data_IF_746893462729
#
_entry.id   IF_746893462729
#
_cell.length_a   1.000
_cell.length_b   1.000
_cell.length_c   1.000
_cell.angle_alpha   90.00
_cell.angle_beta   90.00
_cell.angle_gamma   90.00
#
_symmetry.space_group_name_H-M   'P 1'
#
loop_
_entity.id
_entity.type
_entity.pdbx_description
1 polymer ?
#
# COMPACT_ATOMS: atom_id res chain seq x y z
N UNK A 1 -14.99 13.48 2.30
CA UNK A 1 -16.26 13.23 3.52
C UNK A 1 -15.31 13.16 4.86
N UNK A 2 -16.20 13.95 5.22
CA UNK A 2 -15.47 14.36 7.10
C UNK A 2 -16.15 12.71 7.24
N UNK A 3 -15.42 12.02 8.60
CA UNK A 3 -15.74 11.16 8.92
C UNK A 3 -15.20 11.28 10.58
N UNK A 4 -16.13 11.34 11.67
CA UNK A 4 -16.39 11.45 12.76
C UNK A 4 -16.24 10.19 13.57
N UNK A 5 -15.89 9.71 14.71
CA UNK A 5 -16.36 8.57 15.40
C UNK A 5 -16.01 9.02 16.93
N UNK A 6 -16.69 8.76 17.96
CA UNK A 6 -16.74 8.93 19.19
C UNK A 6 -16.57 7.50 19.58
N UNK A 7 -15.09 7.16 20.13
CA UNK A 7 -15.06 5.92 20.50
C UNK A 7 -14.18 6.09 21.81
N UNK A 8 -13.59 4.99 22.49
CA UNK A 8 -12.91 4.54 23.55
C UNK A 8 -12.75 3.39 23.80
N UNK A 9 -11.38 3.06 24.44
CA UNK A 9 -10.92 1.64 24.49
C UNK A 9 -11.37 1.63 26.11
N UNK A 10 -12.41 0.60 25.90
CA UNK A 10 -12.96 -0.31 27.24
C UNK A 10 -11.81 -1.29 27.94
N UNK A 11 -11.25 -1.82 29.01
CA UNK A 11 -10.55 -2.72 29.76
C UNK A 11 -9.76 -2.86 28.70
N UNK A 12 -8.88 -2.10 28.64
CA UNK A 12 -7.53 -2.80 28.04
C UNK A 12 -6.53 -3.18 29.16
N UNK A 13 -6.27 -3.06 30.26
CA UNK A 13 -5.91 -4.15 31.34
C UNK A 13 -7.25 -5.49 31.82
N UNK A 14 -6.53 -6.50 31.93
CA UNK A 14 -7.99 -7.30 31.65
C UNK A 14 -6.96 -8.97 31.93
N UNK A 15 -7.69 -9.52 33.02
CA UNK A 15 -7.16 -10.93 33.57
C UNK A 15 -7.28 -12.06 32.96
N UNK A 16 -7.62 -11.74 31.50
CA UNK A 16 -8.12 -13.44 30.64
C UNK A 16 -6.75 -13.95 30.55
N UNK A 17 -5.27 -13.15 30.75
CA UNK A 17 -4.23 -13.92 30.56
C UNK A 17 -3.65 -14.09 28.91
N UNK A 18 -3.52 -15.45 28.82
CA UNK A 18 -3.15 -16.08 27.34
C UNK A 18 -4.40 -16.47 26.87
N UNK A 19 -5.84 -16.66 27.66
CA UNK A 19 -6.86 -17.23 26.76
C UNK A 19 -7.46 -16.16 26.30
N UNK A 20 -7.19 -14.81 25.47
CA UNK A 20 -7.83 -13.77 24.39
C UNK A 20 -6.31 -14.32 23.58
N UNK A 21 -5.79 -15.48 23.39
CA UNK A 21 -4.64 -15.43 22.16
C UNK A 21 -2.84 -14.66 22.72
N UNK A 22 -3.11 -13.81 21.60
CA UNK A 22 -1.91 -12.86 21.77
C UNK A 22 -2.19 -11.46 22.09
N UNK A 23 -3.23 -11.15 22.42
CA UNK A 23 -4.37 -9.82 22.66
C UNK A 23 -3.14 -9.70 23.94
N UNK A 24 -2.47 -8.07 23.66
CA UNK A 24 -1.07 -7.77 24.65
C UNK A 24 -2.09 -6.83 25.83
N UNK A 25 -1.90 -7.06 27.46
CA UNK A 25 -2.18 -6.47 27.96
C UNK A 25 -2.44 -5.30 28.54
N UNK A 26 -3.48 -4.25 28.85
CA UNK A 26 -2.92 -2.84 28.39
C UNK A 26 -2.36 -1.94 27.46
N UNK A 27 -2.20 -2.72 26.17
CA UNK A 27 -1.39 -2.38 24.64
C UNK A 27 -3.05 -1.40 24.07
N UNK A 28 -2.46 -0.14 23.60
CA UNK A 28 -3.90 0.88 22.95
C UNK A 28 -4.58 -0.07 22.44
N UNK A 29 -5.93 0.31 21.81
CA UNK A 29 -6.68 -0.15 20.61
C UNK A 29 -6.25 0.49 19.53
N UNK A 30 -6.60 -0.21 18.60
CA UNK A 30 -6.12 0.83 17.39
C UNK A 30 -7.82 0.78 16.48
N UNK A 31 -8.05 1.61 16.31
CA UNK A 31 -9.21 1.55 15.66
C UNK A 31 -9.24 2.47 14.19
N UNK A 32 -9.57 1.53 13.19
CA UNK A 32 -9.16 1.53 11.63
C UNK A 32 -10.41 2.20 11.04
N UNK A 33 -10.67 3.30 10.32
CA UNK A 33 -11.57 3.67 9.47
C UNK A 33 -11.25 3.22 8.01
N UNK A 34 -11.79 2.60 7.53
CA UNK A 34 -12.31 1.34 6.13
C UNK A 34 -12.91 1.98 5.21
N UNK A 35 -12.87 2.68 3.86
CA UNK A 35 -13.43 2.62 2.89
C UNK A 35 -13.55 1.25 2.43
N UNK A 36 -15.10 0.21 2.33
CA UNK A 36 -15.39 -0.51 2.28
C UNK A 36 -16.36 -0.88 0.93
N UNK A 37 -16.10 -1.99 0.05
CA UNK A 37 -17.11 -1.79 -1.21
C UNK A 37 -17.87 -3.26 -1.04
N UNK A 38 -19.25 -3.37 -0.70
CA UNK A 38 -20.09 -4.32 -0.69
C UNK A 38 -21.19 -4.75 -2.01
N UNK A 39 -20.59 -3.68 -2.56
CA UNK A 39 -21.32 -4.12 -4.11
C UNK A 39 -21.47 -5.54 -4.72
N UNK A 40 -22.66 -6.16 -4.75
CA UNK A 40 -22.57 -7.81 -5.49
C UNK A 40 -22.65 -8.57 -3.88
N UNK A 41 -22.91 -7.93 -2.77
CA UNK A 41 -23.39 -8.95 -1.43
C UNK A 41 -25.10 -8.90 -1.74
N UNK A 42 -25.60 -10.12 -1.64
CA UNK A 42 -27.11 -10.39 -1.57
C UNK A 42 -27.56 -10.13 0.07
N UNK A 43 -26.97 -9.88 1.62
CA UNK A 43 -27.33 -9.23 2.62
C UNK A 43 -27.18 -8.54 3.01
N UNK A 44 -27.46 -7.20 3.65
CA UNK A 44 -26.96 -5.83 4.06
C UNK A 44 -25.74 -6.10 4.90
N UNK A 45 -25.27 -7.44 5.52
CA UNK A 45 -24.25 -6.95 5.88
C UNK A 45 -22.53 -7.78 4.94
N UNK A 46 -22.72 -8.01 3.90
CA UNK A 46 -21.97 -8.76 2.95
C UNK A 46 -20.48 -8.86 2.81
N UNK A 47 -20.37 -9.85 2.42
CA UNK A 47 -18.67 -10.36 2.03
C UNK A 47 -18.39 -8.70 1.34
N UNK A 48 -17.45 -7.77 1.86
CA UNK A 48 -16.58 -7.13 1.54
C UNK A 48 -15.33 -7.45 0.24
N UNK A 49 -15.97 -6.88 -0.83
CA UNK A 49 -15.27 -7.14 -2.02
C UNK A 49 -13.57 -6.95 -1.92
N UNK A 50 -13.92 -5.51 -1.53
CA UNK A 50 -12.52 -4.41 -1.22
C UNK A 50 -12.62 -3.97 -0.17
N UNK A 51 -10.96 -3.25 0.38
CA UNK A 51 -11.36 -2.49 1.44
C UNK A 51 -9.69 -1.67 1.80
N UNK A 52 -10.08 -0.63 1.82
CA UNK A 52 -9.14 0.22 1.65
C UNK A 52 -9.13 1.52 3.38
N UNK A 53 -7.90 1.03 3.71
CA UNK A 53 -7.85 1.75 5.41
C UNK A 53 -7.56 3.18 4.95
N UNK A 54 -8.44 3.93 5.32
CA UNK A 54 -8.47 5.42 5.26
C UNK A 54 -7.63 6.16 6.61
N UNK A 55 -7.85 5.85 7.60
CA UNK A 55 -7.05 6.12 9.12
C UNK A 55 -7.21 5.48 9.78
N UNK A 56 -5.90 5.46 10.93
CA UNK A 56 -6.02 4.55 12.26
C UNK A 56 -5.75 5.60 13.13
N UNK A 57 -5.98 5.11 14.76
CA UNK A 57 -5.93 6.09 15.61
C UNK A 57 -5.98 5.23 17.38
N UNK A 58 -4.91 4.94 17.69
CA UNK A 58 -4.67 4.79 19.21
C UNK A 58 -6.02 4.96 19.96
N UNK A 59 -6.22 4.36 20.74
CA UNK A 59 -7.50 4.36 21.93
C UNK A 59 -6.75 4.12 23.36
N UNK A 60 -6.35 4.89 24.30
CA UNK A 60 -5.66 4.48 25.14
C UNK A 60 -6.29 4.76 27.07
N UNK A 61 -7.50 5.34 26.69
CA UNK A 61 -8.47 5.96 27.44
C UNK A 61 -10.07 4.77 27.35
N UNK A 62 -10.62 5.05 28.73
CA UNK A 62 -12.18 4.56 29.05
C UNK A 62 -12.91 5.88 28.66
N UNK A 63 -12.49 6.92 28.42
CA UNK A 63 -13.52 8.41 28.06
C UNK A 63 -13.70 8.44 26.69
N UNK A 64 -15.08 8.16 26.32
CA UNK A 64 -15.26 8.42 24.95
C UNK A 64 -14.68 10.36 24.58
N UNK A 65 -14.22 9.39 23.41
CA UNK A 65 -13.35 11.58 22.79
C UNK A 65 -13.66 11.05 21.38
N UNK A 66 -13.56 12.31 20.65
CA UNK A 66 -14.17 12.60 19.33
C UNK A 66 -12.39 12.58 18.21
N UNK A 67 -12.77 11.96 17.60
CA UNK A 67 -11.71 11.96 16.78
C UNK A 67 -12.40 11.74 15.05
N UNK A 68 -11.25 12.54 14.00
CA UNK A 68 -12.17 13.18 12.98
C UNK A 68 -11.02 13.00 11.86
N UNK A 69 -11.97 13.15 10.43
CA UNK A 69 -10.65 12.57 9.82
C UNK A 69 -11.24 13.62 8.11
N UNK A 70 -10.26 13.99 7.28
CA UNK A 70 -10.93 14.30 6.17
C UNK A 70 -10.59 12.70 4.88
N UNK A 71 -11.33 12.19 4.60
CA UNK A 71 -10.99 11.46 3.66
C UNK A 71 -11.49 11.27 2.32
N UNK A 72 -10.85 10.62 1.56
CA UNK A 72 -11.80 10.14 0.23
C UNK A 72 -12.22 8.87 0.20
N UNK A 73 -13.04 8.90 -0.79
CA UNK A 73 -13.90 7.66 -0.33
C UNK A 73 -14.67 7.85 -1.80
N UNK A 74 -14.52 6.79 -2.75
CA UNK A 74 -15.12 6.55 -3.85
C UNK A 74 -16.79 6.44 -4.06
N UNK A 75 -17.44 6.73 -4.93
CA UNK A 75 -18.87 6.47 -4.93
C UNK A 75 -19.11 5.03 -4.91
N UNK A 76 -20.05 5.04 -3.95
CA UNK A 76 -20.50 2.80 -4.11
C UNK A 76 -19.20 2.44 -2.82
N UNK A 77 -18.48 2.94 -2.30
CA UNK A 77 -17.83 2.38 -0.96
C UNK A 77 -18.49 3.01 0.35
N UNK A 78 -18.56 2.33 1.24
CA UNK A 78 -19.08 2.63 2.91
C UNK A 78 -18.11 2.78 4.05
N UNK A 79 -17.72 4.29 4.72
CA UNK A 79 -17.09 3.99 5.82
C UNK A 79 -17.69 2.35 6.57
N UNK A 80 -16.18 1.77 7.58
CA UNK A 80 -16.58 1.33 8.55
C UNK A 80 -15.78 1.17 9.59
N UNK A 81 -15.99 1.74 10.99
CA UNK A 81 -14.88 1.84 11.91
C UNK A 81 -15.37 0.37 12.12
N UNK A 82 -13.28 -0.45 12.65
CA UNK A 82 -13.15 -1.74 12.90
C UNK A 82 -11.50 -1.43 14.04
N UNK A 83 -12.03 -2.69 14.76
CA UNK A 83 -10.75 -2.89 15.56
C UNK A 83 -10.07 -3.69 14.98
N UNK A 84 -8.63 -3.05 14.76
CA UNK A 84 -8.03 -3.26 13.54
C UNK A 84 -6.67 -4.45 14.61
N UNK A 85 -6.12 -4.39 15.67
CA UNK A 85 -5.60 -5.32 16.30
C UNK A 85 -6.57 -6.08 17.52
N UNK A 86 -7.47 -6.18 16.95
CA UNK A 86 -8.49 -6.80 17.95
C UNK A 86 -8.78 -8.46 17.45
N UNK A 87 -9.98 -8.53 17.88
CA UNK A 87 -9.88 -10.35 17.69
C UNK A 87 -10.35 -10.46 16.31
N UNK A 88 -9.82 -11.17 15.58
CA UNK A 88 -10.24 -11.47 14.06
C UNK A 88 -11.19 -12.15 14.16
N UNK A 89 -11.91 -13.08 15.23
CA UNK A 89 -13.13 -13.96 14.53
C UNK A 89 -13.82 -14.19 16.15
N UNK A 90 -15.09 -13.64 15.68
CA UNK A 90 -15.80 -13.53 17.19
C UNK A 90 -15.99 -15.04 17.45
N UNK A 91 -16.28 -16.16 16.73
CA UNK A 91 -16.69 -17.16 16.85
C UNK A 91 -14.67 -17.92 17.39
N UNK A 92 -14.18 -17.73 16.89
CA UNK A 92 -12.15 -17.98 17.46
C UNK A 92 -12.38 -17.19 19.10
N UNK A 93 -12.90 -16.69 19.58
CA UNK A 93 -12.69 -16.05 20.89
C UNK A 93 -13.54 -16.71 21.92
N UNK A 94 -15.07 -16.66 21.63
CA UNK A 94 -15.51 -17.64 22.17
C UNK A 94 -15.29 -18.98 22.20
N UNK A 95 -14.74 -19.53 21.45
CA UNK A 95 -14.10 -21.02 21.57
C UNK A 95 -12.72 -20.58 22.72
N UNK A 96 -12.18 -19.61 22.56
CA UNK A 96 -11.01 -19.83 23.65
C UNK A 96 -11.55 -19.28 25.07
N UNK A 97 -11.95 -18.00 24.88
CA UNK A 97 -12.96 -18.06 26.33
C UNK A 97 -13.40 -19.13 27.12
N UNK A 98 -14.07 -19.65 26.59
CA UNK A 98 -15.06 -21.10 27.22
C UNK A 98 -13.73 -22.41 27.41
N UNK A 99 -13.05 -22.06 26.76
CA UNK A 99 -11.65 -23.73 26.78
C UNK A 99 -10.74 -23.10 27.71
N UNK A 100 -9.91 -21.87 27.83
CA UNK A 100 -8.90 -21.08 28.59
C UNK A 100 -9.30 -20.20 29.43
N UNK A 101 -10.56 -19.28 29.55
CA UNK A 101 -10.65 -19.03 30.83
C UNK A 101 -12.61 -19.82 31.26
N UNK A 102 -12.28 -20.80 31.14
CA UNK A 102 -13.60 -21.42 31.51
C UNK A 102 -13.60 -21.81 33.03
N UNK A 103 -12.73 -21.25 33.76
CA UNK A 103 -12.50 -20.82 35.20
C UNK A 103 -13.63 -19.94 35.71
N UNK A 104 -13.57 -18.68 34.93
CA UNK A 104 -13.84 -17.44 34.92
C UNK A 104 -15.61 -17.53 35.58
N UNK A 105 -15.64 -16.82 36.71
CA UNK A 105 -17.62 -16.61 36.69
C UNK A 105 -18.40 -16.49 35.90
N UNK A 106 -17.89 -15.15 34.61
CA UNK A 106 -19.20 -14.85 33.91
C UNK A 106 -19.07 -16.30 32.98
N UNK A 107 -18.21 -17.29 32.72
CA UNK A 107 -18.51 -17.94 31.25
C UNK A 107 -18.46 -19.38 32.13
N UNK A 108 -18.60 -19.71 33.15
CA UNK A 108 -19.28 -21.42 33.60
C UNK A 108 -20.47 -22.01 33.26
N UNK A 109 -21.61 -20.80 33.02
CA UNK A 109 -22.56 -20.84 31.99
C UNK A 109 -23.08 -21.33 31.60
N UNK A 110 -21.66 -21.14 30.27
CA UNK A 110 -21.87 -21.15 28.61
C UNK A 110 -20.77 -22.99 28.69
N UNK A 111 -19.98 -23.28 29.20
CA UNK A 111 -18.96 -23.96 28.84
C UNK A 111 -19.07 -25.30 28.67
N UNK A 112 -20.58 -25.70 28.72
CA UNK A 112 -21.41 -27.16 28.37
C UNK A 112 -22.26 -27.18 27.76
N UNK A 113 -22.57 -25.71 27.03
CA UNK A 113 -23.45 -25.34 26.06
C UNK A 113 -23.12 -25.87 24.65
N UNK A 114 -23.89 -26.60 24.33
CA UNK A 114 -23.50 -26.48 22.93
C UNK A 114 -23.59 -25.36 21.84
N UNK A 115 -22.58 -25.52 21.41
CA UNK A 115 -22.07 -24.38 20.10
C UNK A 115 -23.04 -23.87 19.29
N UNK A 116 -23.45 -22.65 19.28
CA UNK A 116 -24.47 -21.90 18.85
C UNK A 116 -24.58 -20.07 19.29
N UNK A 117 -25.68 -19.42 18.58
CA UNK A 117 -25.66 -18.20 18.49
C UNK A 117 -25.79 -17.65 20.43
N UNK A 118 -26.60 -18.60 21.16
CA UNK A 118 -26.73 -18.59 22.41
C UNK A 118 -25.40 -18.42 23.37
N UNK A 119 -24.95 -19.86 23.09
CA UNK A 119 -23.37 -19.71 23.51
C UNK A 119 -22.82 -18.47 23.60
N UNK A 120 -23.12 -18.08 21.82
CA UNK A 120 -22.11 -17.20 21.91
C UNK A 120 -21.93 -15.27 22.31
N UNK A 121 -23.72 -15.93 22.59
CA UNK A 121 -24.30 -14.18 23.05
C UNK A 121 -24.34 -14.09 24.40
N UNK A 122 -24.22 -15.31 25.08
CA UNK A 122 -24.02 -15.24 26.25
C UNK A 122 -22.40 -14.99 26.80
N UNK A 123 -21.47 -15.49 26.02
CA UNK A 123 -20.07 -15.35 26.48
C UNK A 123 -19.46 -14.06 26.27
N UNK A 124 -20.14 -13.62 24.91
CA UNK A 124 -19.78 -11.86 24.51
C UNK A 124 -20.56 -10.55 25.55
N UNK A 125 -21.22 -11.41 25.96
CA UNK A 125 -22.02 -10.33 27.31
C UNK A 125 -21.39 -10.58 28.74
N UNK A 126 -21.08 -11.32 28.70
CA UNK A 126 -19.89 -11.59 30.24
C UNK A 126 -18.57 -11.05 29.83
N UNK A 127 -18.00 -11.45 29.07
CA UNK A 127 -16.97 -10.61 28.68
C UNK A 127 -16.42 -9.32 29.18
N UNK A 128 -15.39 -9.30 29.10
CA UNK A 128 -14.76 -8.28 30.27
C UNK A 128 -13.70 -7.75 30.08
N UNK A 129 -13.66 -8.05 28.85
CA UNK A 129 -11.66 -7.71 27.99
C UNK A 129 -11.93 -6.61 27.27
N UNK A 130 -10.81 -6.61 26.56
CA UNK A 130 -10.65 -5.46 25.57
C UNK A 130 -11.84 -5.05 24.43
N UNK A 131 -12.04 -4.04 24.52
CA UNK A 131 -13.56 -3.60 23.78
C UNK A 131 -12.96 -2.39 23.22
N UNK A 132 -13.12 -2.04 21.46
CA UNK A 132 -13.50 -1.14 20.65
C UNK A 132 -14.65 -0.87 20.81
N UNK A 133 -15.44 0.16 21.87
CA UNK A 133 -16.53 0.85 22.18
C UNK A 133 -17.14 2.50 21.19
N UNK A 134 -18.05 1.85 20.64
CA UNK A 134 -18.20 2.75 19.43
C UNK A 134 -19.37 3.61 19.77
N UNK A 135 -19.66 4.81 20.12
CA UNK A 135 -20.77 5.79 20.69
C UNK A 135 -21.80 6.29 19.75
N UNK A 136 -21.04 6.77 19.16
CA UNK A 136 -21.16 7.74 17.50
C UNK A 136 -20.62 7.93 16.41
N UNK A 137 -21.10 7.40 15.18
CA UNK A 137 -20.15 7.70 13.73
C UNK A 137 -21.37 9.20 13.11
N UNK A 138 -20.34 10.39 12.63
CA UNK A 138 -20.66 11.13 11.91
C UNK A 138 -19.76 11.10 10.32
N UNK A 139 -21.03 11.32 9.42
CA UNK A 139 -20.49 11.34 7.89
C UNK A 139 -20.95 12.80 7.35
N UNK A 140 -20.14 13.59 6.82
CA UNK A 140 -20.58 15.04 6.20
C UNK A 140 -19.83 15.17 4.85
N UNK A 141 -20.45 15.41 3.56
CA UNK A 141 -19.80 15.50 2.37
C UNK A 141 -20.39 14.62 1.40
N UNK A 142 -20.35 14.47 0.29
CA UNK A 142 -18.62 14.98 0.00
C UNK A 142 -18.34 16.61 -0.22
N UNK A 143 -17.21 17.19 0.42
CA UNK A 143 -16.95 18.24 0.25
C UNK A 143 -16.70 18.77 -0.71
N UNK A 144 -17.12 19.80 -1.24
CA UNK A 144 -16.78 20.64 -2.40
C UNK A 144 -16.35 22.02 -2.21
N UNK A 145 -15.39 22.20 -2.11
CA UNK A 145 -14.73 23.58 -1.44
C UNK A 145 -14.94 24.49 -2.57
N UNK A 146 -14.32 24.01 -3.86
CA UNK A 146 -14.57 24.91 -5.49
C UNK A 146 -15.86 24.37 -6.17
N UNK A 147 -16.73 24.67 -6.71
CA UNK A 147 -17.41 24.42 -8.28
C UNK A 147 -17.53 25.64 -8.92
N UNK A 148 -16.82 25.04 -10.00
CA UNK A 148 -16.89 23.73 -10.79
C UNK A 148 -15.76 22.89 -9.88
N UNK A 149 -15.51 21.61 -9.82
CA UNK A 149 -14.73 20.65 -9.13
C UNK A 149 -13.68 20.97 -10.38
N UNK A 150 -12.21 21.10 -10.00
CA UNK A 150 -11.20 20.30 -10.60
C UNK A 150 -11.32 19.95 -12.17
N UNK A 151 -12.01 18.61 -12.12
CA UNK A 151 -12.36 17.25 -12.87
C UNK A 151 -13.26 17.96 -13.68
N UNK A 152 -14.22 18.99 -13.11
CA UNK A 152 -15.21 19.78 -13.77
C UNK A 152 -14.20 20.81 -15.06
N UNK A 153 -13.68 21.39 -14.27
CA UNK A 153 -12.92 22.53 -15.34
C UNK A 153 -11.59 21.81 -15.91
N UNK A 154 -11.64 20.82 -15.82
CA UNK A 154 -10.75 19.73 -17.17
C UNK A 154 -11.27 19.14 -17.90
N UNK A 155 -12.71 19.18 -17.80
CA UNK A 155 -13.41 18.34 -19.13
C UNK A 155 -14.32 19.75 -19.51
N UNK A 156 -14.70 20.23 -18.64
CA UNK A 156 -15.92 21.12 -19.46
C UNK A 156 -15.71 22.71 -18.98
N UNK A 157 -14.60 22.95 -18.80
CA UNK A 157 -14.73 24.19 -17.99
C UNK A 157 -14.96 25.13 -17.17
N UNK A 158 -15.63 26.22 -17.67
CA UNK A 158 -16.52 27.11 -16.84
C UNK A 158 -18.01 26.93 -17.46
N UNK A 159 -17.66 25.82 -18.12
CA UNK A 159 -19.68 25.70 -18.95
C UNK A 159 -20.51 24.78 -18.08
N UNK A 160 -21.82 25.51 -18.21
CA UNK A 160 -22.77 24.60 -17.47
C UNK A 160 -23.67 23.70 -18.72
N UNK A 161 -24.61 23.12 -18.61
CA UNK A 161 -25.35 21.93 -19.44
C UNK A 161 -25.78 22.12 -20.47
N UNK A 162 -26.26 23.64 -19.67
CA UNK A 162 -27.13 24.37 -21.15
C UNK A 162 -26.37 25.24 -21.73
N UNK A 163 -25.15 25.50 -21.76
CA UNK A 163 -24.37 25.97 -22.83
C UNK A 163 -23.82 25.04 -23.74
N UNK A 164 -23.78 24.00 -23.64
CA UNK A 164 -23.02 22.68 -24.19
C UNK A 164 -23.83 22.87 -25.59
N UNK A 165 -22.94 23.07 -26.60
CA UNK A 165 -23.63 23.02 -28.04
C UNK A 165 -22.16 22.76 -28.82
N UNK A 166 -22.53 22.32 -29.92
CA UNK A 166 -21.78 21.55 -31.00
C UNK A 166 -20.46 22.61 -31.33
N UNK A 167 -20.19 23.86 -31.03
CA UNK A 167 -19.41 24.83 -30.79
C UNK A 167 -18.26 25.07 -29.81
N UNK A 168 -19.27 24.87 -28.40
CA UNK A 168 -18.35 25.24 -27.48
C UNK A 168 -18.02 23.69 -27.40
N UNK A 169 -18.40 22.31 -27.24
CA UNK A 169 -18.01 21.35 -27.12
C UNK A 169 -16.60 21.13 -28.12
N UNK A 170 -16.49 21.44 -29.28
CA UNK A 170 -15.90 21.07 -30.11
C UNK A 170 -14.34 21.99 -29.44
N UNK A 171 -14.37 23.02 -29.22
CA UNK A 171 -13.35 24.20 -28.51
C UNK A 171 -12.99 23.32 -27.46
N UNK A 172 -13.96 22.90 -26.56
CA UNK A 172 -13.55 21.99 -24.85
C UNK A 172 -12.50 20.75 -25.36
N UNK A 173 -13.38 20.33 -26.13
CA UNK A 173 -12.23 18.86 -26.43
C UNK A 173 -10.98 19.22 -27.26
N UNK A 174 -10.55 20.06 -27.83
CA UNK A 174 -8.83 20.79 -27.84
C UNK A 174 -8.65 21.11 -26.75
N UNK A 175 -9.24 21.90 -25.95
CA UNK A 175 -8.43 21.88 -24.65
C UNK A 175 -8.28 20.99 -23.72
N UNK A 176 -8.91 19.74 -23.10
CA UNK A 176 -8.99 18.79 -23.09
C UNK A 176 -8.15 18.04 -23.86
N UNK A 177 -7.96 17.35 -25.09
CA UNK A 177 -6.90 16.98 -25.75
C UNK A 177 -5.55 17.62 -25.12
N UNK A 178 -5.25 18.98 -25.36
CA UNK A 178 -4.16 19.37 -25.03
C UNK A 178 -3.44 18.81 -23.97
N UNK A 179 -4.23 18.81 -22.45
CA UNK A 179 -3.74 19.16 -21.45
C UNK A 179 -3.87 17.19 -20.84
N UNK A 180 -4.74 16.24 -21.93
CA UNK A 180 -4.63 14.62 -21.92
C UNK A 180 -3.22 14.21 -22.70
N UNK A 181 -2.93 15.08 -23.84
CA UNK A 181 -1.89 14.44 -24.40
C UNK A 181 -0.69 15.26 -23.95
N UNK A 182 -0.60 15.60 -23.40
CA UNK A 182 0.91 16.67 -22.17
C UNK A 182 1.26 17.83 -23.33
N UNK A 183 0.88 18.16 -24.37
CA UNK A 183 1.27 18.25 -25.55
C UNK A 183 0.04 19.41 -26.24
N UNK A 184 0.55 20.55 -27.42
CA UNK A 184 -0.19 20.91 -28.49
C UNK A 184 -0.52 19.25 -29.10
N UNK A 185 -1.98 19.29 -29.59
CA UNK A 185 -2.31 18.05 -30.64
C UNK A 185 -1.76 18.41 -31.94
N UNK A 186 -1.22 16.94 -32.42
CA UNK A 186 -0.86 17.49 -34.18
C UNK A 186 -1.56 17.97 -34.82
N UNK A 187 -1.71 18.67 -35.91
CA UNK A 187 -2.91 18.84 -36.62
C UNK A 187 -3.53 18.06 -37.62
N UNK A 188 -4.76 17.70 -37.27
CA UNK A 188 -5.72 16.57 -37.69
C UNK A 188 -6.12 15.73 -36.71
N UNK A 189 -5.14 15.92 -35.57
CA UNK A 189 -4.95 14.33 -34.29
C UNK A 189 -6.45 14.42 -34.08
N UNK A 190 -7.32 15.40 -33.46
CA UNK A 190 -8.55 15.81 -32.78
C UNK A 190 -9.54 15.93 -33.87
N UNK A 191 -9.66 15.92 -35.00
CA UNK A 191 -10.59 16.51 -36.08
C UNK A 191 -11.56 14.85 -36.29
N UNK A 192 -10.96 13.61 -36.26
CA UNK A 192 -12.10 12.20 -35.88
C UNK A 192 -13.15 12.37 -34.94
N UNK A 193 -12.17 12.92 -33.88
CA UNK A 193 -12.80 12.70 -32.31
C UNK A 193 -13.70 13.48 -32.23
N UNK A 194 -14.25 15.02 -32.98
CA UNK A 194 -14.84 15.97 -33.47
C UNK A 194 -15.89 15.43 -34.19
N UNK A 195 -15.46 15.18 -35.11
CA UNK A 195 -16.31 14.50 -36.05
C UNK A 195 -17.43 13.00 -35.58
N UNK A 196 -16.94 12.08 -34.80
CA UNK A 196 -17.82 11.25 -34.32
C UNK A 196 -19.03 12.28 -33.00
N UNK A 197 -18.36 13.08 -32.07
CA UNK A 197 -19.45 13.99 -31.79
C UNK A 197 -20.10 14.66 -32.28
N UNK A 198 -19.82 15.60 -33.28
CA UNK A 198 -20.82 16.41 -34.23
C UNK A 198 -21.82 15.40 -34.83
N UNK A 199 -21.37 13.91 -35.19
CA UNK A 199 -22.38 12.77 -35.76
C UNK A 199 -23.59 12.21 -34.61
N UNK A 200 -22.70 12.15 -33.62
CA UNK A 200 -23.64 11.57 -32.42
C UNK A 200 -24.52 12.73 -32.05
N UNK A 201 -23.98 14.19 -32.25
CA UNK A 201 -25.14 15.35 -31.93
C UNK A 201 -26.39 15.44 -33.32
N UNK A 202 -26.00 15.09 -34.43
CA UNK A 202 -27.14 15.48 -35.15
C UNK A 202 -27.68 13.87 -35.11
N UNK A 203 -27.24 12.73 -34.36
CA UNK A 203 -28.31 11.39 -34.35
C UNK A 203 -29.04 12.04 -32.79
N UNK A 204 -29.50 12.55 -32.72
CA UNK A 204 -30.29 13.18 -31.23
C UNK A 204 -29.29 12.96 -29.76
N UNK A 205 -28.28 12.35 -29.78
CA UNK A 205 -27.47 12.51 -28.64
C UNK A 205 -27.79 13.50 -27.59
N UNK A 206 -27.81 13.36 -26.58
CA UNK A 206 -27.83 14.90 -25.42
C UNK A 206 -26.37 14.99 -25.42
N UNK A 207 -26.13 16.66 -25.61
CA UNK A 207 -24.91 17.04 -25.79
C UNK A 207 -23.86 16.97 -24.83
N UNK A 208 -24.46 16.34 -23.36
CA UNK A 208 -23.22 16.15 -22.17
C UNK A 208 -22.99 14.67 -22.86
N UNK A 209 -23.84 13.71 -22.63
CA UNK A 209 -23.33 12.47 -23.35
C UNK A 209 -22.46 12.54 -24.40
N UNK A 210 -22.64 13.17 -25.42
CA UNK A 210 -22.14 13.02 -26.85
C UNK A 210 -20.61 14.15 -26.59
N UNK A 211 -20.78 14.76 -25.60
CA UNK A 211 -19.35 15.69 -24.89
C UNK A 211 -18.43 14.23 -24.21
N UNK A 212 -19.07 13.46 -23.71
CA UNK A 212 -18.20 12.59 -23.02
C UNK A 212 -18.09 11.89 -23.87
N UNK A 213 -18.73 11.00 -24.74
CA UNK A 213 -17.96 9.70 -25.89
C UNK A 213 -17.02 10.69 -26.62
N UNK A 214 -16.48 11.96 -26.54
CA UNK A 214 -15.62 13.44 -27.09
C UNK A 214 -13.96 12.96 -25.94
N UNK A 215 -14.64 12.87 -24.80
CA UNK A 215 -13.43 12.68 -23.69
C UNK A 215 -13.21 11.52 -23.93
N UNK A 216 -13.93 10.18 -23.57
CA UNK A 216 -13.68 9.12 -23.61
C UNK A 216 -12.54 8.95 -25.35
N UNK A 217 -13.17 8.93 -26.06
CA UNK A 217 -12.11 8.59 -27.40
C UNK A 217 -11.22 9.56 -27.17
N UNK A 218 -10.92 10.43 -26.63
CA UNK A 218 -9.34 10.93 -26.25
C UNK A 218 -8.27 10.16 -25.00
N UNK A 219 -9.25 9.91 -24.44
CA UNK A 219 -8.81 8.91 -23.68
C UNK A 219 -7.93 7.65 -23.86
N UNK A 220 -8.43 7.32 -25.01
CA UNK A 220 -8.76 5.71 -25.42
C UNK A 220 -7.31 5.98 -26.73
N UNK A 221 -7.02 7.48 -27.36
CA UNK A 221 -6.20 7.76 -28.53
C UNK A 221 -4.63 7.63 -27.68
N UNK A 222 -4.14 7.62 -28.97
CA UNK A 222 -2.90 7.03 -28.96
C UNK A 222 -1.72 8.08 -28.33
N UNK A 223 -2.45 9.38 -28.35
CA UNK A 223 -1.63 10.80 -27.83
C UNK A 223 -1.74 10.52 -26.50
N UNK A 224 -2.84 9.83 -25.60
CA UNK A 224 -3.02 9.91 -24.16
C UNK A 224 -2.30 8.83 -23.69
N UNK A 225 -2.66 7.48 -24.41
CA UNK A 225 -1.60 5.97 -24.21
C UNK A 225 -0.25 6.43 -23.97
N UNK A 226 0.17 7.04 -24.77
CA UNK A 226 1.67 6.43 -25.16
C UNK A 226 2.23 7.88 -25.11
N UNK A 227 3.05 8.21 -24.20
CA UNK A 227 4.28 9.44 -24.07
C UNK A 227 5.18 9.26 -25.34
N UNK A 228 4.42 10.62 -26.15
CA UNK A 228 5.65 10.46 -27.26
C UNK A 228 6.91 11.32 -27.02
N UNK A 229 8.03 11.15 -26.93
CA UNK A 229 8.94 11.34 -26.58
C UNK A 229 9.78 12.07 -27.82
N UNK A 230 9.16 11.75 -29.00
CA UNK A 230 10.40 12.04 -30.12
C UNK A 230 11.25 11.08 -30.64
N UNK A 231 12.50 11.67 -31.31
CA UNK A 231 13.47 10.55 -31.79
C UNK A 231 14.64 11.27 -31.57
N UNK A 232 15.86 11.11 -30.70
CA UNK A 232 16.84 11.58 -30.22
C UNK A 232 16.62 12.26 -29.02
N UNK A 233 17.64 13.64 -28.83
CA UNK A 233 17.78 14.16 -27.50
C UNK A 233 16.24 14.34 -27.37
N UNK A 234 15.68 14.75 -26.14
CA UNK A 234 14.59 14.84 -25.62
C UNK A 234 14.30 16.79 -25.97
N UNK A 235 13.41 16.90 -26.70
CA UNK A 235 12.56 18.33 -27.13
C UNK A 235 11.80 18.56 -25.60
N UNK A 236 12.00 20.12 -25.14
CA UNK A 236 11.79 20.87 -23.77
C UNK A 236 9.75 19.88 -23.23
N UNK A 237 8.68 20.03 -24.18
CA UNK A 237 8.01 19.27 -24.01
C UNK A 237 8.10 17.70 -23.95
N UNK A 238 8.79 17.13 -24.27
CA UNK A 238 8.97 15.76 -24.03
C UNK A 238 10.21 15.39 -22.71
N UNK A 239 10.62 16.29 -22.48
CA UNK A 239 11.67 16.46 -21.07
C UNK A 239 10.22 16.58 -19.98
N UNK A 240 9.63 17.64 -20.20
CA UNK A 240 8.38 18.10 -18.88
C UNK A 240 7.74 16.83 -18.56
N UNK A 241 7.25 16.43 -20.04
CA UNK A 241 6.39 14.63 -19.58
C UNK A 241 7.35 13.78 -19.10
N UNK A 242 8.21 13.63 -19.44
CA UNK A 242 9.05 12.76 -18.82
C UNK A 242 9.59 12.62 -17.46
N UNK A 243 10.17 13.63 -17.12
CA UNK A 243 10.16 14.53 -15.85
C UNK A 243 9.08 13.74 -14.86
N UNK A 244 7.98 14.79 -15.07
CA UNK A 244 6.77 14.62 -14.38
C UNK A 244 6.03 13.10 -14.01
N UNK A 245 6.15 12.12 -15.36
CA UNK A 245 5.61 10.71 -15.26
C UNK A 245 6.93 9.98 -14.17
N UNK A 246 8.33 10.59 -14.44
CA UNK A 246 9.65 9.88 -13.64
C UNK A 246 9.27 10.24 -12.00
N UNK A 247 8.80 11.37 -11.82
CA UNK A 247 8.86 11.73 -10.50
C UNK A 247 7.34 12.05 -9.62
N UNK A 248 6.34 12.20 -10.64
CA UNK A 248 5.18 12.03 -9.53
C UNK A 248 3.97 11.13 -10.16
N UNK A 249 4.29 10.13 -11.52
CA UNK A 249 3.68 9.24 -12.20
C UNK A 249 2.39 9.93 -12.59
N UNK A 250 2.58 11.41 -13.15
CA UNK A 250 1.21 12.10 -13.21
C UNK A 250 1.60 12.94 -14.51
N UNK A 251 0.62 13.64 -15.22
CA UNK A 251 1.03 15.00 -16.19
C UNK A 251 1.85 16.11 -15.33
N UNK A 252 2.94 16.77 -16.42
CA UNK A 252 3.21 18.01 -15.84
C UNK A 252 2.34 19.05 -15.47
N UNK A 253 2.38 19.64 -14.38
CA UNK A 253 2.09 20.85 -14.02
C UNK A 253 2.00 22.27 -14.95
N UNK A 254 1.61 23.29 -14.54
CA UNK A 254 1.45 24.39 -15.50
C UNK A 254 2.43 24.87 -15.74
N UNK A 255 3.32 25.16 -14.30
CA UNK A 255 4.56 25.76 -14.58
C UNK A 255 5.50 24.59 -15.63
N UNK A 256 5.70 23.34 -15.11
CA UNK A 256 6.98 22.63 -16.39
C UNK A 256 6.53 22.70 -17.04
N UNK A 257 5.46 22.93 -17.64
CA UNK A 257 5.17 22.94 -19.12
C UNK A 257 5.14 24.71 -19.55
N UNK A 258 4.81 25.82 -18.99
CA UNK A 258 5.46 26.94 -19.23
C UNK A 258 6.97 27.15 -19.55
N UNK A 259 7.12 26.48 -18.64
CA UNK A 259 9.08 26.35 -18.83
C UNK A 259 9.28 25.61 -20.49
N UNK A 260 8.88 24.35 -20.72
CA UNK A 260 9.08 23.73 -21.30
C UNK A 260 8.52 24.36 -22.92
N UNK A 261 7.62 25.31 -22.93
CA UNK A 261 6.91 25.88 -24.33
C UNK A 261 7.91 27.03 -24.32
N UNK A 262 8.29 27.46 -23.14
CA UNK A 262 9.37 28.63 -23.49
C UNK A 262 10.93 28.32 -23.46
N UNK A 263 10.75 26.97 -23.52
CA UNK A 263 12.28 27.03 -23.82
C UNK A 263 13.26 27.06 -22.59
N UNK A 264 12.75 27.30 -21.81
CA UNK A 264 14.05 27.61 -20.31
C UNK A 264 13.97 26.40 -19.59
N UNK A 265 12.62 25.44 -19.61
CA UNK A 265 13.23 24.30 -18.70
C UNK A 265 14.46 23.11 -18.69
N UNK A 266 15.29 22.92 -19.54
CA UNK A 266 16.57 22.49 -19.10
C UNK A 266 17.22 23.36 -18.35
N UNK A 267 17.38 24.60 -18.86
CA UNK A 267 18.29 25.95 -17.55
C UNK A 267 17.72 25.73 -16.50
N UNK A 268 16.67 25.49 -16.09
CA UNK A 268 15.99 25.31 -14.26
C UNK A 268 15.93 23.63 -14.37
N UNK A 269 16.48 22.95 -14.76
CA UNK A 269 16.36 21.78 -14.05
C UNK A 269 16.56 20.84 -12.81
N UNK A 270 17.73 21.51 -12.49
CA UNK A 270 17.84 21.14 -10.89
C UNK A 270 17.29 21.83 -9.77
N UNK A 271 16.69 23.42 -10.28
CA UNK A 271 16.03 23.73 -9.22
C UNK A 271 14.15 23.20 -9.58
N UNK A 272 13.88 22.62 -11.02
CA UNK A 272 12.41 21.42 -10.90
C UNK A 272 12.76 20.73 -10.31
N UNK A 273 13.56 19.59 -10.65
CA UNK A 273 13.72 18.39 -9.80
C UNK A 273 13.56 18.81 -8.35
N UNK A 274 14.38 19.38 -7.99
CA UNK A 274 14.17 19.89 -6.13
C UNK A 274 12.71 19.96 -5.87
N UNK A 275 12.27 20.65 -6.35
CA UNK A 275 10.61 21.88 -6.48
C UNK A 275 9.45 20.27 -6.38
N UNK A 276 10.15 19.79 -7.25
CA UNK A 276 9.17 18.51 -7.64
C UNK A 276 9.46 16.97 -6.45
N UNK A 277 10.52 16.85 -5.84
CA UNK A 277 10.45 15.67 -5.31
C UNK A 277 9.94 16.46 -3.72
N UNK A 278 10.46 17.72 -3.75
CA UNK A 278 9.16 18.59 -2.24
C UNK A 278 7.97 18.06 -2.40
N UNK A 279 7.54 18.07 -3.29
CA UNK A 279 5.92 17.62 -3.72
C UNK A 279 5.45 16.37 -3.12
N UNK A 280 4.07 16.64 -2.57
CA UNK A 280 3.77 15.12 -1.87
C UNK A 280 3.27 14.40 -3.25
N UNK A 281 3.48 14.97 -4.52
CA UNK A 281 2.99 13.69 -5.37
C UNK A 281 4.36 12.69 -6.05
N UNK A 282 5.78 13.24 -5.36
CA UNK A 282 6.73 12.12 -5.15
C UNK A 282 6.53 10.84 -4.30
N UNK A 283 5.79 11.34 -3.62
CA UNK A 283 5.58 9.77 -2.81
C UNK A 283 4.82 8.67 -3.92
N UNK A 284 4.66 9.00 -4.81
CA UNK A 284 4.11 7.87 -5.87
C UNK A 284 5.67 7.72 -6.58
N UNK A 285 6.66 8.67 -6.62
CA UNK A 285 8.14 8.09 -7.13
C UNK A 285 8.53 6.83 -6.01
N UNK A 286 8.30 7.26 -4.78
CA UNK A 286 8.96 6.38 -3.58
C UNK A 286 8.79 5.28 -3.66
N UNK A 287 7.09 5.26 -3.52
CA UNK A 287 6.65 3.61 -3.72
C UNK A 287 6.71 3.28 -4.84
N UNK A 288 6.14 3.14 -5.94
CA UNK A 288 6.56 2.67 -7.27
C UNK A 288 7.82 2.02 -7.39
N UNK A 289 8.92 3.03 -7.25
CA UNK A 289 10.28 2.58 -7.19
C UNK A 289 10.71 1.73 -6.41
N UNK A 290 10.60 1.49 -5.19
CA UNK A 290 10.53 0.83 -4.13
C UNK A 290 9.90 -0.54 -4.34
N UNK A 291 9.06 -0.46 -4.72
CA UNK A 291 7.86 -1.65 -5.15
C UNK A 291 8.70 -2.33 -6.10
N UNK A 292 8.83 -1.50 -7.04
CA UNK A 292 9.46 -2.34 -8.01
C UNK A 292 11.17 -3.00 -8.40
N UNK A 293 11.70 -1.97 -7.78
CA UNK A 293 12.93 -2.49 -7.84
C UNK A 293 13.12 -3.79 -6.16
N UNK A 294 12.89 -3.72 -5.65
CA UNK A 294 12.60 -4.96 -4.65
C UNK A 294 11.90 -5.93 -4.84
N UNK A 295 11.04 -5.78 -5.80
CA UNK A 295 9.85 -6.76 -5.70
C UNK A 295 9.03 -7.02 -4.89
N UNK A 296 8.50 -6.21 -3.97
CA UNK A 296 7.43 -5.79 -3.08
C UNK A 296 6.18 -6.76 -2.34
N UNK A 297 5.86 -6.53 -3.95
CA UNK A 297 4.83 -7.58 -4.10
C UNK A 297 4.59 -8.93 -3.73
N UNK A 298 5.77 -9.76 -3.92
CA UNK A 298 6.35 -10.90 -3.21
C UNK A 298 5.95 -11.24 -1.50
N UNK A 299 6.03 -10.48 -0.78
CA UNK A 299 5.46 -10.49 0.81
C UNK A 299 4.32 -10.51 0.96
N UNK A 300 3.06 -10.68 0.17
CA UNK A 300 2.03 -11.25 0.22
C UNK A 300 1.82 -12.31 -0.74
N UNK A 301 2.59 -12.58 -1.38
CA UNK A 301 2.29 -13.36 -2.55
C UNK A 301 2.15 -15.13 -1.63
N UNK A 302 2.68 -15.20 -0.71
CA UNK A 302 3.07 -16.54 0.01
C UNK A 302 2.67 -16.27 1.44
N UNK A 303 1.79 -15.55 1.99
CA UNK A 303 2.04 -15.27 3.18
C UNK A 303 2.17 -16.36 4.33
N UNK A 304 2.91 -15.77 5.01
CA UNK A 304 2.62 -16.53 6.96
C UNK A 304 1.45 -17.38 6.52
N UNK A 305 1.43 -18.69 7.59
CA UNK A 305 0.24 -19.04 7.92
C UNK A 305 -0.88 -18.56 8.59
N UNK A 306 -2.08 -18.26 8.64
CA UNK A 306 -3.11 -17.68 9.62
C UNK A 306 -2.66 -17.82 11.05
N UNK A 307 -1.39 -19.27 11.76
CA UNK A 307 -1.26 -19.45 12.92
C UNK A 307 -0.74 -18.43 13.40
N UNK A 308 0.09 -17.83 12.65
CA UNK A 308 1.21 -16.35 12.76
C UNK A 308 0.30 -15.16 13.43
N UNK A 309 -0.44 -15.23 13.91
CA UNK A 309 -1.42 -14.33 14.33
C UNK A 309 -0.80 -13.11 14.30
N UNK A 310 0.46 -12.95 14.60
CA UNK A 310 0.71 -11.26 15.24
C UNK A 310 1.18 -10.75 13.65
N UNK A 311 1.61 -11.39 12.92
CA UNK A 311 1.50 -10.68 11.60
C UNK A 311 0.08 -10.29 10.79
N UNK A 312 -0.43 -10.42 11.34
CA UNK A 312 -2.04 -10.26 11.19
C UNK A 312 -2.52 -8.98 11.76
N UNK A 313 -3.05 -9.56 12.70
CA UNK A 313 -2.85 -8.45 13.66
C UNK A 313 -2.41 -7.58 14.14
N UNK A 314 -1.26 -7.15 14.06
CA UNK A 314 -0.26 -6.14 13.93
C UNK A 314 0.29 -5.69 12.59
N UNK A 315 -0.37 -6.22 11.50
CA UNK A 315 -0.03 -5.61 9.93
C UNK A 315 1.09 -5.22 9.24
N UNK A 316 1.99 -6.06 10.19
CA UNK A 316 3.35 -6.75 9.81
C UNK A 316 3.66 -6.04 8.38
N UNK A 317 3.13 -7.23 7.31
CA UNK A 317 3.39 -6.66 6.22
C UNK A 317 3.01 -5.10 5.56
N UNK A 318 2.15 -4.53 5.93
CA UNK A 318 1.96 -2.81 5.78
C UNK A 318 3.15 -2.37 6.35
N UNK A 319 3.67 -2.62 7.76
CA UNK A 319 4.43 -1.86 8.46
C UNK A 319 5.56 -2.37 8.05
N UNK A 320 6.33 -3.67 7.38
CA UNK A 320 7.61 -3.70 6.87
C UNK A 320 7.89 -3.07 5.13
N UNK A 321 6.46 -2.86 4.37
CA UNK A 321 6.64 -1.86 3.26
C UNK A 321 6.95 -0.87 3.59
N UNK A 322 6.03 0.11 4.33
CA UNK A 322 6.08 1.35 4.91
C UNK A 322 7.88 1.43 5.49
N UNK A 323 8.30 0.75 6.14
CA UNK A 323 9.31 0.84 6.87
C UNK A 323 10.39 1.01 5.77
N UNK A 324 10.39 0.09 4.60
CA UNK A 324 11.62 0.15 3.63
C UNK A 324 11.59 1.41 2.81
N UNK A 325 9.97 2.00 2.28
CA UNK A 325 9.73 3.37 1.50
C UNK A 325 10.08 4.48 2.78
N UNK A 326 9.65 4.35 4.10
CA UNK A 326 10.37 6.09 4.54
C UNK A 326 11.41 5.79 4.91
N UNK A 327 12.23 5.01 4.57
CA UNK A 327 14.03 4.46 5.17
C UNK A 327 14.37 4.71 3.79
N UNK A 328 13.97 4.50 2.24
CA UNK A 328 13.71 5.09 1.01
C UNK A 328 13.84 6.55 1.01
N UNK A 329 12.66 7.08 1.41
CA UNK A 329 12.22 8.45 1.55
C UNK A 329 13.44 8.96 2.31
N UNK A 330 13.65 8.67 3.40
CA UNK A 330 14.91 9.76 4.45
C UNK A 330 15.98 9.58 3.20
N UNK A 331 16.50 8.32 2.78
CA UNK A 331 18.12 8.47 2.19
C UNK A 331 17.61 9.73 1.28
N UNK A 332 16.45 9.90 0.47
CA UNK A 332 15.92 10.57 -0.75
C UNK A 332 16.06 12.14 -0.29
N UNK A 333 15.70 12.27 0.82
CA UNK A 333 15.02 13.87 1.22
C UNK A 333 16.35 14.39 1.96
N UNK A 334 17.24 13.64 2.37
CA UNK A 334 18.58 14.43 3.17
C UNK A 334 19.92 13.66 2.25
N UNK A 335 20.09 13.50 1.20
CA UNK A 335 21.02 13.06 0.46
C UNK A 335 21.84 12.07 1.46
N UNK A 336 21.20 10.82 1.53
CA UNK A 336 22.82 9.84 2.70
C UNK A 336 22.93 9.65 1.66
N UNK A 337 23.72 8.72 2.24
CA UNK A 337 25.40 7.78 1.62
C UNK A 337 24.29 6.80 1.06
N UNK A 338 24.55 6.38 -0.18
CA UNK A 338 24.16 5.15 -0.84
C UNK A 338 24.83 3.83 0.06
N UNK A 339 25.96 4.02 0.82
CA UNK A 339 26.11 2.65 1.75
C UNK A 339 24.86 2.58 2.78
N UNK A 340 24.12 3.72 3.72
CA UNK A 340 23.28 3.25 4.30
C UNK A 340 22.02 2.17 4.30
N UNK A 341 22.30 1.69 2.31
CA UNK A 341 21.35 0.84 2.12
C UNK A 341 21.72 -0.58 2.60
N UNK A 342 22.65 -0.60 3.02
CA UNK A 342 23.96 -1.89 3.46
C UNK A 342 23.99 -1.98 4.73
N UNK A 343 24.17 -0.67 5.45
CA UNK A 343 25.27 -0.89 6.99
C UNK A 343 23.97 0.14 7.67
N UNK A 344 22.81 0.91 7.47
CA UNK A 344 22.53 1.71 8.52
C UNK A 344 22.30 1.40 9.83
N UNK A 345 22.45 2.54 10.78
CA UNK A 345 22.34 2.12 12.13
C UNK A 345 20.72 2.48 12.47
N UNK A 346 20.03 2.87 11.61
CA UNK A 346 18.59 3.33 12.22
C UNK A 346 17.58 2.69 11.07
N UNK A 347 15.97 2.57 11.39
CA UNK A 347 15.27 2.07 10.43
C UNK A 347 14.13 3.31 10.45
N UNK A 348 12.86 3.18 10.52
CA UNK A 348 11.74 3.62 10.23
C UNK A 348 11.07 2.57 10.86
N UNK A 349 10.47 2.66 12.05
CA UNK A 349 9.49 1.44 12.82
C UNK A 349 8.24 2.15 13.75
N UNK A 350 7.41 1.68 13.76
CA UNK A 350 6.63 1.32 14.62
C UNK A 350 6.14 1.01 15.76
N UNK A 351 5.42 0.39 16.90
CA UNK A 351 5.45 0.27 17.85
C UNK A 351 5.19 -1.45 17.60
N UNK A 352 4.56 -2.09 16.61
CA UNK A 352 4.10 -3.51 15.99
C UNK A 352 5.91 -3.80 15.51
N UNK A 353 6.00 -3.24 14.59
CA UNK A 353 7.19 -3.68 14.15
C UNK A 353 8.37 -3.69 14.60
N UNK A 354 8.51 -2.84 15.75
CA UNK A 354 9.57 -2.88 16.91
C UNK A 354 9.78 -4.06 17.82
N UNK A 355 8.46 -4.06 17.94
CA UNK A 355 8.12 -5.48 19.15
C UNK A 355 8.85 -6.51 18.15
N UNK A 356 7.65 -6.85 16.85
CA UNK A 356 8.16 -7.69 16.40
C UNK A 356 9.68 -8.24 15.93
N UNK A 357 10.67 -6.89 16.11
CA UNK A 357 12.29 -6.88 15.59
C UNK A 357 13.05 -6.68 17.19
N UNK A 358 12.30 -7.07 18.44
CA UNK A 358 13.13 -7.34 19.49
C UNK A 358 13.17 -6.14 20.19
N UNK A 359 12.91 -4.72 19.60
CA UNK A 359 12.94 -3.34 19.33
C UNK A 359 12.51 -3.18 20.80
N UNK A 360 12.65 -2.35 21.64
CA UNK A 360 12.39 -1.24 22.73
C UNK A 360 12.20 -0.03 22.66
N UNK A 361 11.24 0.50 23.54
CA UNK A 361 10.93 2.22 23.27
C UNK A 361 10.24 2.82 22.51
N UNK A 362 9.66 1.50 21.57
CA UNK A 362 8.95 2.23 20.05
C UNK A 362 7.26 2.14 20.43
N UNK A 363 6.89 3.43 20.50
CA UNK A 363 5.38 3.70 21.18
C UNK A 363 4.29 3.95 19.84
N UNK A 364 3.70 3.82 19.70
CA UNK A 364 2.16 4.51 18.15
C UNK A 364 1.98 3.51 17.07
N UNK A 365 1.22 4.07 16.38
CA UNK A 365 1.06 3.42 15.15
C UNK A 365 1.69 4.39 13.85
N UNK A 366 2.36 5.32 14.18
CA UNK A 366 3.32 6.02 13.22
C UNK A 366 4.70 5.57 13.10
N UNK A 367 5.04 5.65 12.04
CA UNK A 367 6.55 5.37 11.99
C UNK A 367 7.22 6.26 12.17
N UNK A 368 8.61 6.05 12.95
CA UNK A 368 9.23 6.96 13.39
C UNK A 368 10.82 6.61 13.02
N UNK A 369 11.53 7.67 13.26
CA UNK A 369 13.42 7.08 13.04
C UNK A 369 13.41 7.03 14.06
N UNK A 370 14.27 4.62 14.14
CA UNK A 370 14.46 4.53 15.46
C UNK A 370 16.32 4.24 15.30
N UNK A 371 16.76 4.45 16.12
CA UNK A 371 18.54 3.60 16.00
C UNK A 371 18.25 2.47 16.29
N UNK A 372 19.28 1.87 15.50
CA UNK A 372 19.30 0.16 15.00
C UNK A 372 20.84 -0.12 15.78
N UNK A 373 21.28 0.87 16.75
CA UNK A 373 22.40 0.82 17.43
C UNK A 373 22.12 -0.66 18.48
N UNK A 374 23.88 -1.68 18.09
CA UNK A 374 23.32 -2.90 19.10
C UNK A 374 22.36 -4.16 18.64
N UNK A 375 21.82 -3.67 17.43
CA UNK A 375 20.78 -4.99 16.40
C UNK A 375 21.67 -5.01 15.39
N UNK A 376 21.06 -5.81 15.05
CA UNK A 376 21.72 -6.78 13.63
C UNK A 376 21.09 -6.42 12.63
N UNK A 377 19.94 -5.95 12.23
CA UNK A 377 19.19 -5.17 11.40
C UNK A 377 19.41 -3.93 10.49
N UNK A 378 20.53 -3.78 10.09
CA UNK A 378 21.36 -2.67 9.47
C UNK A 378 20.84 -2.98 8.70
N UNK A 379 20.64 -1.66 7.50
CA UNK A 379 20.21 -1.72 6.43
C UNK A 379 19.16 -2.06 5.65
N UNK A 380 18.42 -2.20 4.06
CA UNK A 380 17.94 -3.17 3.66
C UNK A 380 17.37 -4.47 3.68
N UNK A 381 18.69 -5.05 3.91
CA UNK A 381 19.02 -6.44 3.87
C UNK A 381 18.57 -6.53 5.42
N UNK A 382 18.72 -6.37 6.51
CA UNK A 382 17.96 -6.02 7.52
C UNK A 382 16.38 -6.03 8.13
N UNK A 383 15.56 -5.45 6.68
CA UNK A 383 14.08 -5.24 6.54
C UNK A 383 13.48 -6.23 6.82
N UNK A 384 12.64 -6.87 7.48
CA UNK A 384 11.37 -7.42 7.10
C UNK A 384 10.73 -7.86 5.89
N UNK A 385 10.60 -6.43 5.25
CA UNK A 385 10.10 -6.61 4.07
C UNK A 385 10.89 -7.38 3.08
N UNK A 386 12.33 -7.07 3.00
CA UNK A 386 13.47 -7.58 2.00
C UNK A 386 13.68 -9.70 2.24
N UNK A 387 13.56 -9.64 3.65
CA UNK A 387 13.51 -11.05 4.46
C UNK A 387 12.03 -12.05 3.97
N UNK A 388 11.54 -10.98 3.70
CA UNK A 388 10.22 -12.13 3.95
C UNK A 388 9.55 -12.43 2.11
N UNK A 389 10.11 -11.08 1.26
CA UNK A 389 9.90 -11.24 -0.31
C UNK A 389 10.93 -11.96 -0.72
N UNK A 390 11.93 -12.79 -0.23
CA UNK A 390 12.85 -14.04 -0.25
C UNK A 390 12.43 -15.56 0.12
N UNK A 391 11.23 -15.10 1.09
CA UNK A 391 10.58 -16.65 1.58
C UNK A 391 9.50 -17.24 1.05
N UNK A 392 9.20 -18.34 1.41
CA UNK A 392 7.74 -19.10 1.18
C UNK A 392 6.91 -19.10 2.88
N UNK A 393 5.91 -19.19 2.99
CA UNK A 393 4.76 -18.30 3.87
C UNK A 393 5.21 -19.67 5.03
N UNK A 394 5.94 -20.58 5.16
CA UNK A 394 6.45 -21.96 5.62
C UNK A 394 7.92 -21.52 6.34
N UNK A 395 9.22 -21.42 5.06
CA UNK A 395 10.04 -21.39 5.71
C UNK A 395 10.99 -20.49 5.13
N UNK A 396 12.11 -20.31 5.48
CA UNK A 396 13.07 -19.46 5.02
C UNK A 396 13.83 -19.47 3.29
N UNK A 397 13.91 -19.25 2.86
CA UNK A 397 14.90 -19.95 1.43
C UNK A 397 16.50 -18.97 1.46
N UNK A 398 17.46 -19.66 1.96
CA UNK A 398 18.71 -18.69 1.71
C UNK A 398 19.13 -18.71 0.10
N UNK A 399 18.63 -19.86 -0.60
CA UNK A 399 19.40 -19.51 -2.23
C UNK A 399 18.60 -18.44 -2.62
N UNK A 400 17.13 -18.84 -2.65
CA UNK A 400 16.47 -17.75 -3.22
C UNK A 400 16.95 -15.98 -2.13
N UNK A 401 17.47 -15.89 -1.28
CA UNK A 401 17.69 -14.69 -0.81
C UNK A 401 18.70 -14.40 -1.56
N UNK A 402 19.47 -15.39 -1.05
CA UNK A 402 21.52 -14.91 -2.35
C UNK A 402 20.93 -14.66 -3.35
N UNK A 403 19.98 -15.27 -4.29
CA UNK A 403 19.66 -14.32 -5.64
C UNK A 403 19.13 -13.32 -5.16
N UNK A 404 18.07 -12.91 -4.95
CA UNK A 404 17.72 -12.11 -4.55
C UNK A 404 18.45 -11.06 -4.20
N UNK A 405 19.51 -10.82 -3.49
CA UNK A 405 20.79 -9.76 -2.90
C UNK A 405 21.54 -9.68 -4.33
N UNK A 406 21.76 -10.64 -4.85
CA UNK A 406 22.61 -10.40 -6.29
C UNK A 406 21.62 -9.92 -7.31
N UNK A 407 20.12 -10.27 -7.44
CA UNK A 407 19.64 -9.25 -8.86
C UNK A 407 19.75 -8.37 -8.37
N UNK A 408 18.97 -7.62 -7.00
CA UNK A 408 18.50 -6.44 -6.63
C UNK A 408 19.85 -5.37 -6.04
N UNK A 409 20.97 -5.62 -5.81
CA UNK A 409 21.81 -5.02 -5.10
C UNK A 409 23.20 -4.61 -5.76
N UNK A 410 23.68 -6.33 -6.47
CA UNK A 410 24.03 -6.13 -7.20
C UNK A 410 24.27 -6.41 -8.86
N UNK A 411 23.18 -6.28 -9.48
CA UNK A 411 23.16 -6.28 -10.55
C UNK A 411 23.35 -7.60 -11.43
N UNK A 412 23.47 -8.42 -10.82
CA UNK A 412 23.69 -10.19 -10.91
C UNK A 412 22.59 -11.51 -11.04
N UNK A 413 22.46 -11.51 -12.29
CA UNK A 413 21.45 -12.46 -12.37
C UNK A 413 22.01 -13.69 -12.68
N UNK A 414 21.92 -14.98 -11.75
CA UNK A 414 23.32 -16.08 -11.89
C UNK A 414 22.22 -17.20 -12.69
N UNK A 415 23.41 -17.42 -13.59
CA UNK A 415 22.52 -18.49 -14.62
C UNK A 415 21.43 -19.63 -13.73
N UNK A 416 20.60 -19.97 -15.12
CA UNK A 416 19.70 -21.12 -14.28
C UNK A 416 20.60 -22.39 -14.50
N UNK A 417 19.74 -23.35 -13.25
CA UNK A 417 20.41 -24.63 -13.01
C UNK A 417 20.91 -25.20 -14.58
N UNK A 418 21.58 -25.93 -14.37
CA UNK A 418 22.35 -26.69 -16.00
C UNK A 418 21.13 -27.81 -15.79
N UNK A 419 20.42 -28.29 -17.10
CA UNK A 419 19.31 -28.99 -17.46
C UNK A 419 19.46 -30.66 -17.20
N UNK A 420 21.28 -30.77 -17.46
CA UNK A 420 21.45 -32.26 -17.69
C UNK A 420 22.45 -32.88 -15.96
N UNK A 421 22.05 -31.93 -15.16
CA UNK A 421 22.27 -32.39 -13.73
C UNK A 421 21.52 -33.24 -13.76
N UNK A 422 21.89 -34.33 -13.32
CA UNK A 422 20.84 -35.13 -12.50
C UNK A 422 20.54 -34.86 -10.80
N UNK A 423 18.97 -35.27 -10.28
CA UNK A 423 18.83 -34.76 -9.33
C UNK A 423 19.89 -35.28 -7.89
N UNK A 424 21.37 -34.92 -8.07
CA UNK A 424 22.22 -35.19 -6.83
C UNK A 424 21.64 -34.72 -5.49
N UNK A 425 20.59 -35.61 -4.98
CA UNK A 425 20.44 -35.59 -3.54
C UNK A 425 21.69 -35.59 -2.57
N UNK A 426 22.25 -34.60 -2.42
CA UNK A 426 23.30 -34.73 -1.68
C UNK A 426 22.71 -35.64 -0.06
N UNK A 427 23.56 -36.18 0.54
CA UNK A 427 23.45 -37.48 1.86
C UNK A 427 23.09 -36.07 2.97
N UNK A 428 22.29 -35.89 3.43
CA UNK A 428 21.59 -34.98 4.23
C UNK A 428 21.66 -35.69 5.83
N UNK A 429 22.07 -36.47 5.80
CA UNK A 429 21.86 -37.36 7.21
C UNK A 429 22.74 -36.98 8.10
N UNK A 430 22.01 -36.46 9.45
CA UNK A 430 22.56 -35.95 10.45
C UNK A 430 22.82 -34.09 9.83
N UNK A 431 22.21 -33.30 9.09
CA UNK A 431 22.07 -32.04 8.88
C UNK A 431 20.51 -31.99 9.78
N UNK A 432 20.76 -30.62 10.78
CA UNK A 432 19.42 -30.01 11.20
C UNK A 432 18.89 -29.23 10.91
N UNK A 433 19.83 -28.04 10.20
CA UNK A 433 19.78 -26.74 9.93
C UNK A 433 19.34 -26.69 8.27
N UNK A 434 18.57 -25.68 7.59
CA UNK A 434 18.72 -25.65 6.44
C UNK A 434 20.76 -25.44 5.90
N UNK A 435 20.93 -24.51 6.61
CA UNK A 435 22.33 -24.52 6.14
C UNK A 435 23.29 -25.41 6.37
N UNK A 436 23.46 -26.60 7.68
CA UNK A 436 23.43 -27.30 7.03
C UNK A 436 23.60 -28.27 5.55
N UNK A 437 22.33 -28.43 5.58
CA UNK A 437 22.03 -29.08 4.02
C UNK A 437 22.57 -28.43 3.17
N UNK A 438 22.93 -27.22 2.62
CA UNK A 438 23.49 -26.50 2.06
C UNK A 438 24.91 -26.73 2.02
N UNK A 439 25.23 -26.45 3.07
CA UNK A 439 26.89 -27.03 3.21
C UNK A 439 27.41 -28.33 2.65
N UNK A 440 26.61 -29.35 2.75
CA UNK A 440 26.22 -30.69 2.22
C UNK A 440 26.65 -30.70 0.69
N UNK A 441 25.19 -29.88 0.45
CA UNK A 441 24.71 -29.58 -1.05
C UNK A 441 26.23 -29.02 -1.69
N UNK A 442 26.97 -27.74 -1.10
CA UNK A 442 28.27 -27.36 -1.74
C UNK A 442 29.44 -28.20 -1.58
N UNK A 443 29.70 -29.38 -0.90
CA UNK A 443 30.67 -30.39 -1.35
C UNK A 443 30.63 -31.26 -2.79
N UNK A 444 29.45 -31.32 -3.74
CA UNK A 444 28.82 -31.11 -4.67
C UNK A 444 29.68 -30.45 -5.47
N UNK A 445 31.14 -30.73 -6.21
CA UNK A 445 31.85 -29.49 -7.20
C UNK A 445 31.15 -28.92 -8.39
N UNK A 446 30.25 -29.63 -8.42
CA UNK A 446 29.05 -28.91 -10.01
C UNK A 446 28.25 -27.90 -9.31
N UNK A 447 27.53 -28.28 -8.26
CA UNK A 447 26.98 -27.20 -7.13
C UNK A 447 27.29 -26.29 -6.26
N UNK A 448 28.69 -26.83 -6.16
CA UNK A 448 29.72 -25.67 -5.70
C UNK A 448 30.09 -24.43 -6.40
N UNK A 449 29.86 -24.48 -7.89
CA UNK A 449 30.37 -23.23 -8.63
C UNK A 449 29.21 -22.00 -8.39
N UNK A 450 28.31 -22.28 -8.48
CA UNK A 450 27.32 -21.30 -8.17
C UNK A 450 27.03 -20.95 -7.00
N UNK A 451 26.78 -21.91 -6.04
CA UNK A 451 26.10 -22.00 -4.95
C UNK A 451 27.60 -21.54 -3.61
N UNK A 452 28.46 -21.36 -4.32
CA UNK A 452 29.73 -20.36 -3.01
C UNK A 452 29.65 -18.93 -3.77
N UNK A 453 28.89 -18.57 -4.34
CA UNK A 453 28.56 -16.83 -4.92
C UNK A 453 27.05 -16.31 -4.22
N UNK A 454 26.39 -17.43 -3.64
CA UNK A 454 24.76 -16.85 -3.61
C UNK A 454 24.74 -17.71 -2.23
N UNK A 455 24.65 -18.54 -1.64
CA UNK A 455 24.32 -18.95 -0.17
C UNK A 455 24.94 -18.11 0.91
N UNK A 456 26.17 -17.42 0.84
CA UNK A 456 26.47 -16.81 1.59
C UNK A 456 25.88 -15.55 1.63
N UNK A 457 25.28 -15.26 1.05
CA UNK A 457 24.27 -14.03 1.06
C UNK A 457 22.93 -14.00 1.27
N UNK A 458 22.77 -15.75 1.34
CA UNK A 458 21.43 -15.82 1.41
C UNK A 458 21.11 -16.23 2.96
N UNK A 459 22.37 -16.50 3.71
CA UNK A 459 23.27 -16.68 5.04
C UNK A 459 23.21 -15.56 6.00
N UNK A 460 23.65 -14.23 5.38
CA UNK A 460 23.99 -13.23 5.94
C UNK A 460 23.10 -12.31 6.50
#
# INVERSE_FOLDING_TARGET
YTIRVKAAAISRHHDYGKALGDFRNGDPLVMEIAAVDRRGSVVSTGNVSKMISLARVELTNEEPEWFEWDVYMETGFEPEVRFRNGPMAAKRMVRMLTTHAADKPEFKPFVDMKGGLEKAHGVLKGYQGPRLRVWEIGIEGPHVDVWPTAGHRALYGELTREELDAETIHRQLELFAEKAFRRPPVEGEVEPIQNLVADSLKAGVDPLEAFQLGCQAILCAPGFLYLNLGEGPLEEIALASRLSYFLWSSPPDEMLLDLAVHKNLRAELPEQVTRMLADPRSDRFVHHFVRRWLDLDNIGAMPPSAEFLEYYRDNLQSAMRQETESFFRHVLDTNQNVQDFLDADYSFLNRELALHYGIEGVEGNGLQKVSLQGSRRGGLIGHGAFLTASANGVDTSPVVRGIYVLEKLLGYSPPPPPPDVPLIEPDIRGAVSIRDQLEKHRNVATCAECHRKIDPLGFA
#
